data_IF_740991260307
#
_entry.id   IF_740991260307
#
_cell.length_a   1.000
_cell.length_b   1.000
_cell.length_c   1.000
_cell.angle_alpha   90.00
_cell.angle_beta   90.00
_cell.angle_gamma   90.00
#
_symmetry.space_group_name_H-M   'P 1'
#
loop_
_entity.id
_entity.type
_entity.pdbx_description
1 polymer ?
#
# COMPACT_ATOMS: atom_id res chain seq x y z
N UNK A 1 -16.82 -47.11 -27.15
CA UNK A 1 -15.38 -46.67 -25.61
C UNK A 1 -15.92 -45.29 -25.35
N UNK A 2 -17.16 -44.72 -24.23
CA UNK A 2 -17.58 -44.05 -23.65
C UNK A 2 -16.43 -43.22 -22.75
N UNK A 3 -15.72 -42.57 -23.31
CA UNK A 3 -14.85 -41.64 -22.57
C UNK A 3 -15.42 -40.73 -21.63
N UNK A 4 -15.78 -40.60 -20.37
CA UNK A 4 -15.98 -40.53 -18.79
C UNK A 4 -14.58 -39.10 -19.06
N UNK A 5 -15.49 -38.23 -19.04
CA UNK A 5 -14.97 -36.72 -18.66
C UNK A 5 -15.05 -36.85 -16.93
N UNK A 6 -13.21 -36.07 -16.60
CA UNK A 6 -13.49 -35.90 -15.43
C UNK A 6 -13.98 -34.60 -14.98
N UNK A 7 -15.08 -34.69 -13.67
CA UNK A 7 -15.33 -33.51 -13.09
C UNK A 7 -14.28 -32.55 -12.51
N UNK A 8 -14.59 -31.18 -13.71
CA UNK A 8 -13.57 -30.10 -13.10
C UNK A 8 -14.06 -29.08 -12.09
N UNK A 9 -14.09 -29.71 -10.52
CA UNK A 9 -14.39 -29.19 -9.06
C UNK A 9 -14.61 -27.49 -9.22
N UNK A 10 -15.72 -27.31 -9.42
CA UNK A 10 -16.29 -25.76 -9.32
C UNK A 10 -15.23 -24.99 -8.94
N UNK A 11 -14.56 -23.86 -9.24
CA UNK A 11 -13.85 -23.12 -8.04
C UNK A 11 -14.57 -22.85 -7.51
N UNK A 12 -14.50 -22.77 -5.66
CA UNK A 12 -14.77 -22.39 -4.84
C UNK A 12 -14.57 -21.08 -4.56
N UNK A 13 -16.07 -20.51 -4.86
CA UNK A 13 -16.59 -18.88 -4.52
C UNK A 13 -15.81 -18.44 -3.37
N UNK A 14 -14.08 -18.19 -3.04
CA UNK A 14 -14.00 -16.83 -1.98
C UNK A 14 -14.91 -15.96 -2.21
N UNK A 15 -16.00 -15.96 -1.54
CA UNK A 15 -16.53 -14.52 -2.02
C UNK A 15 -15.69 -13.55 -1.29
N UNK A 16 -15.59 -12.43 -1.71
CA UNK A 16 -14.35 -11.55 -1.39
C UNK A 16 -15.30 -10.58 -0.38
N UNK A 17 -15.53 -10.37 0.57
CA UNK A 17 -15.96 -9.68 1.73
C UNK A 17 -15.17 -7.98 1.39
N UNK A 18 -15.82 -7.39 0.79
CA UNK A 18 -15.61 -6.12 0.22
C UNK A 18 -15.52 -5.37 1.73
N UNK A 19 -14.23 -5.59 2.51
CA UNK A 19 -13.87 -4.28 3.87
C UNK A 19 -14.08 -3.14 2.80
N UNK A 20 -15.17 -2.52 3.74
CA UNK A 20 -15.33 -1.01 3.07
C UNK A 20 -14.17 -0.15 3.37
N UNK A 21 -13.81 0.19 2.22
CA UNK A 21 -12.41 0.85 2.23
C UNK A 21 -13.40 2.74 2.21
N UNK A 22 -13.53 2.77 3.21
CA UNK A 22 -13.99 4.73 3.80
C UNK A 22 -12.22 5.01 3.02
N UNK A 23 -12.64 6.55 2.11
CA UNK A 23 -11.87 7.51 1.24
C UNK A 23 -10.32 6.99 2.55
N UNK A 24 -8.92 7.54 1.98
CA UNK A 24 -8.21 7.85 1.85
C UNK A 24 -8.01 8.40 0.89
N UNK A 25 -8.41 9.61 0.35
CA UNK A 25 -7.49 10.10 -0.71
C UNK A 25 -6.57 10.50 -0.14
N UNK A 26 -5.32 9.99 0.01
CA UNK A 26 -4.11 11.06 0.43
C UNK A 26 -3.88 11.38 -0.89
N UNK A 27 -4.27 12.85 -1.15
CA UNK A 27 -3.61 14.02 -1.59
C UNK A 27 -2.34 14.25 -0.62
N UNK A 28 -1.02 14.12 -1.81
CA UNK A 28 -0.47 14.46 -2.00
C UNK A 28 0.28 15.96 -1.41
N UNK A 29 0.44 16.09 0.21
CA UNK A 29 0.44 17.81 0.79
C UNK A 29 2.39 17.50 0.40
N UNK A 30 1.99 18.71 -1.31
CA UNK A 30 3.59 19.67 -2.11
C UNK A 30 3.20 20.86 -0.72
N UNK A 31 3.97 21.02 -0.12
CA UNK A 31 4.93 21.82 0.39
C UNK A 31 5.61 22.94 -0.72
N UNK A 32 4.69 23.71 -1.74
CA UNK A 32 5.03 24.71 -2.19
C UNK A 32 5.07 26.29 -1.51
N UNK A 33 5.69 26.59 -0.86
CA UNK A 33 5.47 28.68 -0.57
C UNK A 33 6.43 28.95 -1.78
N UNK A 34 5.33 29.53 -2.67
CA UNK A 34 5.88 30.68 -3.04
C UNK A 34 4.85 32.04 -3.21
N UNK A 35 5.97 33.15 -3.01
CA UNK A 35 5.05 34.09 -2.45
C UNK A 35 4.56 35.10 -3.26
N UNK A 36 4.18 36.44 -2.11
CA UNK A 36 3.86 37.66 -2.83
C UNK A 36 2.15 37.86 -3.66
N UNK A 37 1.37 38.88 -2.86
CA UNK A 37 0.42 39.67 -3.13
C UNK A 37 -0.78 39.71 -2.87
N UNK A 38 -1.02 40.84 -1.62
CA UNK A 38 -1.94 41.66 -1.14
C UNK A 38 -3.30 41.72 -2.19
N UNK A 39 -4.74 41.61 -1.14
CA UNK A 39 -5.70 42.12 -1.47
C UNK A 39 -6.57 41.88 0.00
N UNK A 40 -7.05 42.92 0.31
CA UNK A 40 -8.00 42.72 1.37
C UNK A 40 -9.29 42.34 1.29
N UNK A 41 -9.97 41.25 2.07
CA UNK A 41 -11.09 40.99 2.19
C UNK A 41 -11.39 40.18 3.21
N UNK A 42 -11.66 40.48 4.50
CA UNK A 42 -12.09 39.93 5.68
C UNK A 42 -13.23 39.14 5.42
N UNK A 43 -13.11 37.79 5.38
CA UNK A 43 -14.58 36.94 5.60
C UNK A 43 -15.50 37.31 7.20
N UNK A 44 -16.04 38.05 7.10
CA UNK A 44 -16.80 38.30 8.75
C UNK A 44 -16.80 36.69 9.06
N UNK A 45 -16.39 36.52 10.28
CA UNK A 45 -16.63 34.89 10.91
C UNK A 45 -17.44 35.15 11.79
N UNK A 46 -18.72 34.21 10.89
CA UNK A 46 -20.12 33.97 11.56
C UNK A 46 -19.75 32.95 12.47
N UNK A 47 -19.98 32.96 14.06
CA UNK A 47 -20.64 32.50 14.72
C UNK A 47 -20.96 31.17 14.59
N UNK A 48 -19.76 30.04 14.16
CA UNK A 48 -20.52 28.88 14.47
C UNK A 48 -20.44 27.94 15.61
N UNK A 49 -21.15 28.18 16.58
CA UNK A 49 -20.83 27.51 17.81
C UNK A 49 -20.82 25.78 17.43
N UNK A 50 -19.19 25.20 17.00
CA UNK A 50 -19.28 23.70 17.34
C UNK A 50 -18.91 23.60 18.34
N UNK A 51 -19.98 22.71 19.25
CA UNK A 51 -19.82 22.48 20.39
C UNK A 51 -18.20 20.99 20.25
N UNK A 52 -17.09 21.16 20.55
CA UNK A 52 -16.10 21.21 20.76
C UNK A 52 -15.89 19.42 21.13
N UNK A 53 -16.18 18.45 20.23
CA UNK A 53 -15.99 17.27 20.54
C UNK A 53 -14.45 17.06 20.57
N UNK A 54 -13.71 17.05 21.13
CA UNK A 54 -12.08 17.20 22.00
C UNK A 54 -11.80 15.74 21.20
N UNK A 55 -11.18 15.92 19.96
CA UNK A 55 -10.22 15.15 19.35
C UNK A 55 -9.26 14.75 20.42
N UNK A 56 -9.11 13.21 20.46
CA UNK A 56 -7.77 12.55 20.98
C UNK A 56 -6.62 13.15 21.22
N UNK A 57 -6.16 13.65 21.47
CA UNK A 57 -4.44 14.63 21.41
C UNK A 57 -4.29 13.40 21.99
N UNK A 58 -3.48 12.39 21.24
CA UNK A 58 -2.62 11.34 21.07
C UNK A 58 -1.61 12.08 21.84
N UNK A 59 -1.40 11.39 23.03
CA UNK A 59 -0.17 12.53 23.52
C UNK A 59 1.25 11.58 22.90
N UNK A 60 2.22 12.74 22.12
CA UNK A 60 3.11 11.96 21.64
C UNK A 60 3.74 11.20 22.12
N UNK A 61 3.94 10.86 23.27
CA UNK A 61 4.43 9.53 24.35
C UNK A 61 3.31 8.43 23.89
N UNK A 62 2.42 8.31 23.75
CA UNK A 62 1.37 7.35 23.31
C UNK A 62 1.80 6.52 21.77
N UNK A 63 1.54 7.58 20.76
CA UNK A 63 2.01 7.65 19.66
C UNK A 63 3.55 7.21 19.01
N UNK A 64 4.40 7.43 20.33
CA UNK A 64 5.70 7.05 20.26
C UNK A 64 5.83 5.75 20.62
N UNK A 65 4.86 5.47 21.68
CA UNK A 65 5.27 4.09 22.28
C UNK A 65 4.52 3.03 21.49
N UNK A 66 3.51 3.51 20.45
CA UNK A 66 2.47 2.60 19.35
C UNK A 66 3.51 2.26 18.28
N UNK A 67 4.58 3.61 17.81
CA UNK A 67 5.40 3.02 17.06
C UNK A 67 6.32 2.09 17.21
N UNK A 68 6.50 2.37 18.39
CA UNK A 68 8.03 1.46 18.95
C UNK A 68 7.33 -0.16 18.97
N UNK A 69 6.03 -0.01 19.65
CA UNK A 69 5.26 -1.41 19.48
C UNK A 69 5.32 -2.14 18.22
N UNK A 70 5.06 -1.17 16.93
CA UNK A 70 4.82 -1.84 15.56
C UNK A 70 6.03 -2.19 14.99
N UNK A 71 7.47 -1.25 15.21
CA UNK A 71 8.80 -1.63 15.33
C UNK A 71 9.15 -2.80 15.47
N UNK A 72 8.98 -3.17 17.39
CA UNK A 72 9.18 -4.35 17.63
C UNK A 72 8.12 -5.73 17.05
N UNK A 73 7.49 -5.48 16.79
CA UNK A 73 6.44 -7.09 16.01
C UNK A 73 6.33 -6.56 14.39
N UNK A 74 7.07 -5.79 13.96
CA UNK A 74 7.78 -5.96 12.43
C UNK A 74 9.17 -6.45 12.67
N UNK A 75 9.89 -5.80 13.25
CA UNK A 75 11.46 -7.01 13.26
C UNK A 75 11.34 -8.10 14.02
N UNK A 76 10.44 -8.67 14.87
CA UNK A 76 10.32 -10.14 15.21
C UNK A 76 9.81 -11.07 13.97
N UNK A 77 9.22 -10.46 13.10
CA UNK A 77 8.66 -10.99 11.73
C UNK A 77 9.38 -10.90 10.63
N UNK A 78 10.55 -10.83 10.64
CA UNK A 78 11.60 -10.20 9.48
C UNK A 78 11.83 -11.92 8.90
N UNK A 79 11.69 -11.60 7.63
CA UNK A 79 11.82 -12.69 6.71
C UNK A 79 13.06 -12.47 6.05
N UNK A 80 14.10 -13.54 6.67
CA UNK A 80 15.90 -13.37 6.20
C UNK A 80 15.89 -14.57 5.04
N UNK A 81 14.78 -15.77 5.07
CA UNK A 81 15.21 -16.18 3.62
C UNK A 81 14.98 -15.64 2.16
N UNK A 82 15.32 -15.92 0.81
CA UNK A 82 15.35 -15.63 0.33
C UNK A 82 13.42 -16.01 0.17
N UNK A 83 12.95 -15.06 -0.80
CA UNK A 83 11.66 -14.91 -0.84
C UNK A 83 10.99 -14.90 -2.56
N UNK A 84 10.51 -15.57 -2.84
CA UNK A 84 10.42 -15.19 -4.38
C UNK A 84 9.02 -14.65 -4.49
N UNK A 85 8.80 -13.43 -4.90
CA UNK A 85 7.41 -13.18 -4.90
C UNK A 85 6.59 -12.64 -6.09
N UNK A 86 7.51 -12.87 -7.30
CA UNK A 86 6.55 -12.61 -8.68
C UNK A 86 7.81 -14.16 -9.42
N UNK A 87 6.91 -15.22 -9.55
CA UNK A 87 7.37 -16.67 -9.97
C UNK A 87 7.24 -15.96 -11.22
N UNK A 88 6.71 -15.49 -12.04
CA UNK A 88 6.68 -15.33 -13.28
C UNK A 88 7.60 -14.34 -13.74
N UNK A 89 8.50 -13.69 -13.15
CA UNK A 89 9.31 -12.70 -13.33
C UNK A 89 11.04 -13.54 -13.45
N UNK A 90 10.43 -14.65 -12.23
CA UNK A 90 11.72 -15.85 -12.15
C UNK A 90 11.56 -16.69 -13.24
N UNK A 91 10.64 -17.40 -13.64
CA UNK A 91 10.58 -18.41 -14.85
C UNK A 91 11.37 -16.87 -15.86
N UNK A 92 10.96 -16.13 -16.03
CA UNK A 92 11.31 -15.23 -17.56
C UNK A 92 12.47 -15.00 -17.16
N UNK A 93 13.41 -15.06 -16.43
CA UNK A 93 14.96 -14.47 -16.12
C UNK A 93 15.37 -15.84 -15.86
N UNK A 94 14.75 -17.21 -15.78
CA UNK A 94 15.46 -18.13 -15.73
C UNK A 94 15.43 -18.82 -17.55
N UNK A 95 14.77 -18.54 -18.24
CA UNK A 95 14.44 -18.53 -19.15
C UNK A 95 15.00 -18.27 -20.43
N UNK A 96 15.88 -16.62 -20.01
CA UNK A 96 16.34 -15.69 -20.55
C UNK A 96 18.26 -16.10 -21.16
N UNK A 97 18.70 -16.12 -22.02
CA UNK A 97 19.84 -16.65 -22.52
C UNK A 97 20.98 -15.21 -21.55
N UNK A 98 21.92 -16.54 -21.45
CA UNK A 98 23.16 -15.55 -20.45
C UNK A 98 24.76 -16.12 -20.46
N UNK A 99 25.59 -15.47 -20.79
CA UNK A 99 26.96 -15.41 -21.40
C UNK A 99 27.35 -14.67 -20.22
N UNK A 100 28.42 -15.28 -19.42
CA UNK A 100 29.40 -14.82 -18.12
C UNK A 100 28.39 -14.48 -16.95
N UNK A 101 27.11 -14.62 -16.68
CA UNK A 101 26.26 -14.95 -15.95
C UNK A 101 25.42 -13.33 -16.23
N UNK A 102 24.97 -12.82 -17.73
CA UNK A 102 25.17 -11.51 -18.14
C UNK A 102 24.15 -12.14 -18.79
N UNK A 103 22.83 -11.16 -18.60
CA UNK A 103 21.85 -11.23 -19.77
C UNK A 103 22.48 -10.72 -21.55
N UNK A 104 22.57 -11.70 -22.50
CA UNK A 104 22.50 -10.85 -23.42
C UNK A 104 21.38 -10.97 -24.33
N UNK A 105 21.42 -10.29 -25.65
CA UNK A 105 20.70 -10.02 -26.82
C UNK A 105 20.59 -11.12 -28.20
N UNK A 106 19.65 -12.39 -28.20
CA UNK A 106 19.78 -13.32 -29.18
C UNK A 106 19.66 -12.24 -30.55
N UNK A 107 20.47 -12.51 -31.53
CA UNK A 107 20.97 -11.63 -32.41
C UNK A 107 19.54 -12.56 -33.23
N UNK A 108 18.48 -11.56 -34.24
CA UNK A 108 17.69 -12.68 -34.84
C UNK A 108 17.92 -12.93 -36.02
#
# INVERSE_FOLDING_TARGET
>A
MEMTTPEIGSPHKEEYDPVTVEGASMFLNFCSTVAQGARDTSPALSDVSNDDEAQPTTSWSQVRMDALRRYKKKRARRNFKKVIRYECRKQTAINRPRTKGRFVKVEK
#
